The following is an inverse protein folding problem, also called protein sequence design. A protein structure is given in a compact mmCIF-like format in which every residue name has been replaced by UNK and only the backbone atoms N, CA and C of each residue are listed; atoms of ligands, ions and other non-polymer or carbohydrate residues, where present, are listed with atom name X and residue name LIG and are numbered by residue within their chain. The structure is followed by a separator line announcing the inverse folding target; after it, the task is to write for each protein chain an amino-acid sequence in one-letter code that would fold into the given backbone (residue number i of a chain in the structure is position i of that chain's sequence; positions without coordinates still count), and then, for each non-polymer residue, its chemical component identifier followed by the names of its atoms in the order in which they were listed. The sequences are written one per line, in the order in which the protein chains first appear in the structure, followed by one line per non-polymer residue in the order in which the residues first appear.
data_IF_856311656412
#
_entry.id   IF_856311656412
#
_cell.length_a   1.000
_cell.length_b   1.000
_cell.length_c   1.000
_cell.angle_alpha   90.00
_cell.angle_beta   90.00
_cell.angle_gamma   90.00
#
_symmetry.space_group_name_H-M   'P 1'
#
loop_
_entity.id
_entity.type
_entity.pdbx_description
1 polymer ?
#
# COMPACT_ATOMS: atom_id res chain seq x y z
N UNK A 1 5.96 -10.21 11.42
CA UNK A 1 7.01 -9.16 10.68
C UNK A 1 6.41 -9.22 9.18
N UNK A 2 7.20 -8.19 8.58
CA UNK A 2 7.01 -8.11 6.75
C UNK A 2 7.79 -9.50 6.44
N UNK A 3 8.07 -10.48 6.90
CA UNK A 3 8.68 -11.57 6.46
C UNK A 3 6.98 -12.43 6.66
N UNK A 4 6.24 -12.27 7.21
CA UNK A 4 4.70 -12.89 7.14
C UNK A 4 3.86 -12.72 5.80
N UNK A 5 4.17 -11.99 4.95
CA UNK A 5 2.98 -11.92 3.65
C UNK A 5 3.20 -12.71 2.97
N UNK A 6 2.02 -13.43 2.88
CA UNK A 6 1.85 -14.63 2.18
C UNK A 6 1.16 -14.49 0.89
N UNK A 7 1.72 -15.24 -0.63
CA UNK A 7 1.59 -15.05 -1.66
C UNK A 7 0.74 -16.33 -2.05
N UNK A 8 -0.20 -16.01 -2.14
CA UNK A 8 -1.18 -17.28 -2.90
C UNK A 8 -0.27 -17.36 -4.36
N UNK A 9 -0.47 -19.04 -4.58
CA UNK A 9 0.02 -19.38 -5.49
C UNK A 9 -0.50 -18.95 -7.16
N UNK A 10 -1.66 -18.39 -7.32
CA UNK A 10 -2.21 -17.80 -8.12
C UNK A 10 -1.97 -16.12 -8.20
N UNK A 11 -1.43 -16.09 -7.55
CA UNK A 11 -1.16 -14.29 -7.74
C UNK A 11 0.26 -13.93 -8.35
N UNK A 12 -0.19 -13.13 -9.73
CA UNK A 12 0.82 -13.08 -10.61
C UNK A 12 2.14 -12.37 -10.19
N UNK A 13 3.38 -12.63 -10.43
CA UNK A 13 4.90 -12.58 -9.86
C UNK A 13 5.29 -11.69 -10.64
N UNK A 14 4.83 -10.92 -11.85
CA UNK A 14 5.37 -10.04 -12.80
C UNK A 14 4.19 -9.44 -13.86
N UNK A 15 5.07 -8.37 -14.50
CA UNK A 15 4.84 -7.35 -15.57
C UNK A 15 2.95 -6.81 -15.37
N UNK A 16 3.65 -5.72 -14.61
CA UNK A 16 2.27 -5.07 -13.85
C UNK A 16 0.83 -5.68 -14.33
N UNK A 17 0.76 -6.95 -13.61
CA UNK A 17 -0.15 -7.95 -13.46
C UNK A 17 -0.72 -7.25 -12.25
N UNK A 18 -2.52 -6.98 -12.44
CA UNK A 18 -2.95 -6.90 -11.11
C UNK A 18 -3.18 -8.04 -10.00
N UNK A 19 -2.90 -7.71 -8.91
CA UNK A 19 -2.43 -7.82 -7.54
C UNK A 19 -3.90 -7.84 -6.48
N UNK A 20 -4.16 -8.42 -5.43
CA UNK A 20 -5.30 -7.84 -4.53
C UNK A 20 -4.80 -8.29 -3.05
N UNK A 21 -4.03 -6.74 -2.09
CA UNK A 21 -3.01 -6.99 -1.20
C UNK A 21 -4.32 -7.35 -0.14
N UNK A 22 -4.00 -7.79 1.01
CA UNK A 22 -4.92 -8.37 2.02
C UNK A 22 -4.21 -7.34 3.58
N UNK A 23 -4.90 -6.33 3.74
CA UNK A 23 -4.00 -5.63 5.44
C UNK A 23 -4.99 -5.98 6.23
N UNK A 24 -4.38 -6.07 7.49
CA UNK A 24 -4.92 -6.06 8.76
C UNK A 24 -4.52 -5.20 9.77
N UNK A 25 -5.88 -4.53 10.46
CA UNK A 25 -4.92 -3.78 11.45
C UNK A 25 -4.60 -4.23 12.61
N UNK A 26 -3.23 -3.88 13.14
CA UNK A 26 -2.25 -3.71 13.48
C UNK A 26 -2.65 -3.01 15.25
N UNK A 27 -1.84 -4.01 16.39
CA UNK A 27 -2.03 -3.05 17.58
C UNK A 27 -1.80 -1.66 17.80
N UNK A 28 -0.66 -1.47 17.08
CA UNK A 28 -0.40 0.02 16.88
C UNK A 28 -1.28 1.21 16.13
N UNK A 29 -2.20 0.35 15.39
CA UNK A 29 -3.53 1.37 14.93
C UNK A 29 -3.34 1.28 13.47
N UNK A 30 -2.22 0.92 12.97
CA UNK A 30 -2.16 0.80 11.47
C UNK A 30 -2.52 0.07 10.85
N UNK A 31 -2.26 -0.34 9.47
CA UNK A 31 -2.77 -1.25 8.67
C UNK A 31 -1.40 -2.23 8.17
N UNK A 32 -0.82 -3.35 8.16
CA UNK A 32 0.10 -4.15 7.21
C UNK A 32 -0.66 -5.15 6.11
N UNK A 33 0.33 -5.65 5.16
CA UNK A 33 -0.05 -6.43 4.26
C UNK A 33 -0.06 -7.77 5.25
N UNK A 34 -0.74 -8.54 5.22
CA UNK A 34 -0.85 -9.82 5.57
C UNK A 34 -0.76 -11.18 4.63
N UNK A 35 -1.41 -10.63 2.80
CA UNK A 35 -1.08 -11.91 1.78
C UNK A 35 -1.19 -10.82 0.85
N UNK A 36 -0.94 -11.53 -0.43
CA UNK A 36 -1.12 -11.18 -1.75
C UNK A 36 -1.72 -12.22 -2.46
N UNK A 37 -3.16 -11.65 -3.09
CA UNK A 37 -3.91 -12.35 -3.99
C UNK A 37 -3.97 -12.42 -5.51
N UNK A 38 -4.36 -13.37 -6.37
CA UNK A 38 -4.82 -12.74 -8.02
C UNK A 38 -6.26 -12.72 -8.21
N UNK A 39 -6.75 -12.64 -7.13
CA UNK A 39 -8.51 -12.09 -6.91
C UNK A 39 -8.66 -11.74 -6.15
N UNK A 40 -10.15 -11.16 -6.16
CA UNK A 40 -10.80 -10.47 -4.87
C UNK A 40 -11.27 -11.21 -3.76
N UNK A 41 -11.31 -12.82 -4.14
CA UNK A 41 -12.48 -13.13 -3.81
C UNK A 41 -11.82 -13.99 -2.12
N UNK A 42 -11.27 -13.05 -1.83
CA UNK A 42 -10.31 -13.75 -0.12
C UNK A 42 -10.51 -12.63 1.11
N UNK A 43 -11.89 -11.76 0.79
CA UNK A 43 -12.05 -11.19 2.40
C UNK A 43 -11.68 -11.78 3.41
N UNK A 44 -11.13 -11.63 4.26
CA UNK A 44 -11.26 -12.25 5.34
C UNK A 44 -11.88 -11.08 6.30
N UNK A 45 -13.22 -11.67 7.28
CA UNK A 45 -13.78 -10.48 8.28
C UNK A 45 -12.68 -9.69 9.23
N UNK A 46 -13.05 -8.46 8.91
CA UNK A 46 -11.88 -7.80 9.70
C UNK A 46 -11.09 -7.38 9.14
N UNK A 47 -10.84 -7.73 7.79
CA UNK A 47 -9.29 -6.72 6.65
C UNK A 47 -10.13 -6.13 5.98
N UNK A 48 -9.28 -5.68 5.64
CA UNK A 48 -9.11 -4.78 4.01
C UNK A 48 -8.22 -5.16 2.35
N UNK A 49 -9.02 -5.11 1.67
CA UNK A 49 -8.04 -5.19 0.42
C UNK A 49 -8.12 -4.17 -0.43
N UNK A 50 -6.76 -3.72 -0.84
CA UNK A 50 -6.22 -3.01 -1.92
C UNK A 50 -5.78 -3.32 -2.66
N UNK A 51 -6.07 -2.68 -3.66
CA UNK A 51 -5.46 -3.17 -5.43
C UNK A 51 -4.56 -2.60 -6.09
N UNK A 52 -3.48 -3.45 -6.09
CA UNK A 52 -2.11 -3.36 -6.86
C UNK A 52 -1.43 -3.78 -8.15
N UNK A 53 -0.53 -3.27 -7.90
CA UNK A 53 -0.04 -3.90 -10.01
C UNK A 53 1.70 -4.31 -9.40
N UNK A 54 2.10 -5.23 -9.82
CA UNK A 54 3.78 -6.00 -8.97
C UNK A 54 4.68 -4.79 -10.99
N UNK A 55 5.83 -4.30 -9.65
CA UNK A 55 6.57 -3.78 -10.88
C UNK A 55 7.40 -4.51 -10.80
N UNK A 56 7.72 -4.78 -12.49
CA UNK A 56 9.07 -5.68 -12.81
C UNK A 56 10.07 -4.93 -12.46
N UNK A 57 11.21 -5.35 -11.80
CA UNK A 57 12.32 -4.74 -11.31
C UNK A 57 13.41 -5.49 -12.07
N UNK A 58 13.07 -6.02 -12.87
CA UNK A 58 14.66 -6.31 -14.28
C UNK A 58 14.17 -6.12 -15.80
N UNK A 59 12.96 -5.13 -15.92
CA UNK A 59 12.41 -5.00 -17.61
C UNK A 59 12.37 -6.56 -18.10
N UNK A 60 12.21 -7.76 -17.33
CA UNK A 60 12.45 -9.25 -17.38
C UNK A 60 10.98 -9.60 -17.96
N UNK A 61 10.61 -10.18 -18.89
CA UNK A 61 9.30 -10.73 -19.30
C UNK A 61 9.18 -12.24 -18.22
N UNK A 62 10.24 -12.78 -17.69
CA UNK A 62 10.16 -13.88 -16.67
C UNK A 62 10.21 -13.05 -15.32
N UNK A 63 9.39 -14.13 -14.76
CA UNK A 63 9.03 -13.73 -12.94
C UNK A 63 10.39 -13.74 -12.28
N UNK A 64 10.65 -13.64 -11.30
CA UNK A 64 11.69 -13.38 -10.38
C UNK A 64 11.64 -14.55 -9.75
N UNK A 65 12.36 -15.39 -9.24
CA UNK A 65 12.70 -16.64 -8.48
C UNK A 65 11.83 -15.99 -6.86
N UNK A 66 11.08 -16.83 -6.32
CA UNK A 66 9.89 -16.55 -5.05
C UNK A 66 10.83 -15.90 -4.25
N UNK A 67 12.45 -15.83 -3.86
CA UNK A 67 13.26 -15.67 -2.73
C UNK A 67 13.05 -14.03 -3.08
N UNK A 68 13.10 -13.53 -4.23
CA UNK A 68 13.40 -11.87 -3.88
C UNK A 68 12.60 -10.94 -4.14
N UNK A 69 12.50 -9.95 -3.70
CA UNK A 69 11.49 -9.02 -2.88
C UNK A 69 10.67 -8.48 -4.13
N UNK A 70 9.14 -8.20 -3.87
CA UNK A 70 8.71 -7.51 -5.19
C UNK A 70 8.26 -6.60 -4.71
N UNK A 71 8.24 -5.53 -5.73
CA UNK A 71 7.84 -3.47 -4.93
C UNK A 71 6.59 -3.81 -5.76
N UNK A 72 5.53 -3.40 -5.04
CA UNK A 72 3.91 -3.00 -5.46
C UNK A 72 3.32 -2.12 -5.84
N UNK A 73 2.81 -1.38 -6.67
CA UNK A 73 2.21 -0.21 -6.47
C UNK A 73 0.80 -0.17 -6.40
N UNK A 74 0.51 1.07 -5.99
CA UNK A 74 -0.89 0.59 -5.28
C UNK A 74 -1.91 1.70 -6.17
N UNK A 75 -1.20 2.96 -6.29
CA UNK A 75 -1.82 4.13 -7.41
C UNK A 75 -1.94 5.12 -6.25
N UNK A 76 -1.31 5.31 -5.22
CA UNK A 76 -1.05 6.20 -3.87
C UNK A 76 0.34 6.44 -3.77
N UNK A 77 1.19 6.35 -4.34
CA UNK A 77 2.89 6.36 -4.35
C UNK A 77 2.81 7.74 -4.40
N UNK A 78 2.12 8.54 -5.09
CA UNK A 78 2.41 10.43 -5.29
C UNK A 78 1.37 11.15 -4.62
N UNK A 79 1.30 11.74 -3.71
CA UNK A 79 0.55 12.86 -2.71
C UNK A 79 1.04 13.98 -2.64
N UNK A 80 0.06 14.48 -3.78
CA UNK A 80 0.22 16.43 -3.73
C UNK A 80 0.20 16.89 -2.39
N UNK A 81 1.60 17.54 -2.60
CA UNK A 81 1.38 18.07 -1.21
C UNK A 81 1.56 19.85 -1.77
N UNK A 82 0.32 20.49 -1.67
CA UNK A 82 -0.05 21.97 -1.89
C UNK A 82 1.16 23.47 -1.57
N UNK A 83 1.56 23.64 -2.57
CA UNK A 83 2.29 24.98 -1.96
C UNK A 83 2.62 25.47 -0.90
N UNK A 84 3.61 25.96 -0.17
CA UNK A 84 3.24 26.06 0.93
C UNK A 84 3.29 24.84 2.25
N UNK A 85 2.46 24.11 2.33
CA UNK A 85 2.08 23.02 3.09
C UNK A 85 3.31 22.22 3.56
N UNK A 86 4.07 22.18 2.42
CA UNK A 86 5.78 20.96 2.78
C UNK A 86 6.65 21.31 3.82
N UNK A 87 6.28 22.26 4.04
CA UNK A 87 7.21 23.17 5.54
C UNK A 87 6.92 22.63 6.68
N UNK A 88 5.10 21.86 6.66
CA UNK A 88 4.28 21.48 7.71
C UNK A 88 5.16 19.69 7.83
N UNK A 89 5.47 19.06 7.06
CA UNK A 89 5.63 17.95 7.24
C UNK A 89 7.01 17.94 7.88
N UNK A 90 7.73 17.14 8.77
CA UNK A 90 8.74 16.94 9.58
C UNK A 90 9.98 16.40 8.80
N UNK A 91 11.43 16.74 8.93
CA UNK A 91 11.97 15.92 7.91
C UNK A 91 13.02 15.34 9.05
N UNK A 92 13.76 13.93 8.28
CA UNK A 92 14.56 13.65 9.28
C UNK A 92 13.89 12.06 10.16
N UNK A 93 14.91 11.67 11.14
CA UNK A 93 14.60 10.83 12.16
C UNK A 93 13.60 11.33 13.30
N UNK A 94 12.93 10.41 13.48
CA UNK A 94 11.92 11.07 14.81
C UNK A 94 10.27 11.25 14.41
N UNK A 95 9.74 11.30 13.51
CA UNK A 95 8.46 11.63 13.27
C UNK A 95 7.98 10.04 12.47
N UNK A 96 6.41 10.00 12.65
CA UNK A 96 6.12 9.09 12.22
C UNK A 96 4.92 9.79 11.35
N UNK A 97 5.00 9.44 9.92
CA UNK A 97 4.47 10.14 8.48
C UNK A 97 3.49 9.12 8.10
N UNK A 98 1.83 8.70 8.36
CA UNK A 98 1.35 7.83 7.91
C UNK A 98 0.44 9.10 7.35
N UNK A 99 -0.98 7.55 6.28
CA UNK A 99 -1.66 8.73 5.35
C UNK A 99 -2.81 7.68 5.28
N UNK A 100 -4.40 8.38 6.01
CA UNK A 100 -5.12 7.98 6.05
C UNK A 100 -5.76 7.69 4.83
N UNK A 101 -5.87 6.44 4.19
CA UNK A 101 -7.08 5.58 3.03
C UNK A 101 -7.98 5.35 2.72
N UNK A 102 -9.06 5.64 1.88
CA UNK A 102 -10.15 5.07 1.95
C UNK A 102 -10.07 3.96 0.66
N UNK A 103 -10.69 3.40 1.04
CA UNK A 103 -10.70 2.02 -0.17
C UNK A 103 -12.09 1.63 -0.61
N UNK A 104 -12.73 1.63 -1.90
CA UNK A 104 -13.54 0.93 -1.91
C UNK A 104 -13.90 -0.36 -2.30
N UNK A 105 -14.98 -0.70 -2.97
CA UNK A 105 -15.05 -2.23 -3.05
C UNK A 105 -14.67 -2.87 -4.13
N UNK A 106 -14.43 -2.60 -4.85
CA UNK A 106 -12.85 -2.69 -6.04
C UNK A 106 -11.41 -2.85 -5.18
N UNK A 107 -10.71 -2.30 -4.46
CA UNK A 107 -9.47 -2.26 -3.62
C UNK A 107 -9.04 -0.72 -4.41
N UNK A 108 -9.89 -0.56 -5.04
CA UNK A 108 -9.60 1.29 -5.47
C UNK A 108 -9.13 1.76 -4.05
N UNK A 109 -7.94 2.50 -4.19
CA UNK A 109 -7.20 3.63 -2.78
C UNK A 109 -7.17 4.66 -2.94
N UNK A 110 -7.72 5.83 -2.37
CA UNK A 110 -7.53 7.32 -2.44
C UNK A 110 -7.09 7.69 -1.19
N UNK A 111 -6.30 8.59 -1.39
CA UNK A 111 -5.28 9.34 -0.15
C UNK A 111 -6.75 10.25 0.47
N UNK A 112 -6.60 10.28 1.69
CA UNK A 112 -7.75 11.68 2.29
C UNK A 112 -6.68 12.37 2.75
N UNK A 113 -5.46 12.02 4.27
CA UNK A 113 -4.88 13.38 4.89
C UNK A 113 -3.76 12.57 5.20
N UNK A 114 -2.83 13.55 5.42
CA UNK A 114 -1.81 13.13 6.39
C UNK A 114 -1.73 12.71 8.20
N UNK A 115 -1.52 11.81 8.52
CA UNK A 115 -1.33 11.65 10.06
C UNK A 115 0.28 11.73 10.54
N UNK A 116 0.32 12.90 11.09
CA UNK A 116 1.55 13.13 11.65
C UNK A 116 1.69 13.63 13.05
N UNK A 117 2.48 12.38 14.05
CA UNK A 117 2.69 12.21 15.21
C UNK A 117 1.52 12.19 15.78
N UNK A 118 0.23 11.44 14.93
CA UNK A 118 -1.06 10.95 15.28
C UNK A 118 -1.96 12.13 15.35
N UNK A 119 -1.16 13.53 14.65
CA UNK A 119 -2.38 14.09 14.28
C UNK A 119 -2.35 14.39 12.62
N UNK A 120 -4.29 15.07 12.41
CA UNK A 120 -4.12 15.07 11.08
C UNK A 120 -3.41 15.82 10.55
N UNK A 121 -3.33 16.37 9.15
CA UNK A 121 -2.71 17.22 8.26
C UNK A 121 -3.54 17.06 7.13
N UNK A 122 -4.20 18.30 6.68
CA UNK A 122 -5.05 18.38 5.69
C UNK A 122 -4.34 17.81 4.12
N UNK A 123 -4.55 17.39 3.26
CA UNK A 123 -4.34 17.21 1.74
C UNK A 123 -5.38 18.23 1.33
N UNK A 124 -4.68 19.40 1.46
CA UNK A 124 -5.70 20.62 0.26
C UNK A 124 -5.52 20.45 -1.30
N UNK A 125 -7.12 19.37 -1.23
CA UNK A 125 -7.16 19.21 -2.55
C UNK A 125 -7.23 20.44 -3.30
N UNK A 126 -6.99 20.55 -4.88
CA UNK A 126 -7.25 21.70 -5.86
C UNK A 126 -8.44 20.60 -6.78
#
# INVERSE_FOLDING_TARGET
SPDDVVWDEDAPRCCDAPVYVELERQDDGYWSAIAVHGGRNHIRDGTVIIRGHVQDPYYSYAPPPSSEPLELRYGIEQIFIPEGSGADIPSGSGHTVAVEVKVDRFGNAVPRHFVIDGKEADLKRR
#
